data_IF_889767846560
#
_entry.id   IF_889767846560
#
_cell.length_a   1.000
_cell.length_b   1.000
_cell.length_c   1.000
_cell.angle_alpha   90.00
_cell.angle_beta   90.00
_cell.angle_gamma   90.00
#
_symmetry.space_group_name_H-M   'P 1'
#
loop_
_entity.id
_entity.type
_entity.pdbx_description
1 polymer ?
#
# COMPACT_ATOMS: atom_id res chain seq x y z
N UNK A 1 -18.42 29.54 12.04
CA UNK A 1 -17.46 29.47 12.13
C UNK A 1 -16.52 27.83 12.23
N UNK A 2 -16.86 27.41 13.12
CA UNK A 2 -16.14 25.53 12.78
C UNK A 2 -16.73 25.05 12.33
N UNK A 3 -17.62 24.99 11.51
CA UNK A 3 -18.14 24.18 10.62
C UNK A 3 -17.81 24.70 9.13
N UNK A 4 -17.35 26.03 8.70
CA UNK A 4 -16.47 26.00 7.44
C UNK A 4 -15.05 25.91 7.78
N UNK A 5 -14.34 25.71 8.85
CA UNK A 5 -13.12 25.01 9.02
C UNK A 5 -13.22 23.45 8.48
N UNK A 6 -14.08 23.04 8.56
CA UNK A 6 -14.09 21.13 7.92
C UNK A 6 -14.76 21.44 6.12
N UNK A 7 -15.51 22.51 5.99
CA UNK A 7 -15.79 22.46 4.61
C UNK A 7 -14.42 22.53 3.67
N UNK A 8 -13.57 23.30 4.04
CA UNK A 8 -12.37 23.75 3.91
C UNK A 8 -11.37 23.58 3.95
N UNK A 9 -11.19 21.94 4.96
CA UNK A 9 -10.31 21.19 5.05
C UNK A 9 -9.16 20.61 3.96
N UNK A 10 -8.51 21.33 3.32
CA UNK A 10 -7.48 20.51 2.72
C UNK A 10 -6.74 19.01 3.22
N UNK A 11 -5.66 18.91 2.59
CA UNK A 11 -5.12 17.90 3.01
C UNK A 11 -4.21 18.49 4.20
N UNK A 12 -3.68 19.56 3.39
CA UNK A 12 -2.70 20.30 4.16
C UNK A 12 -3.41 20.43 5.68
N UNK A 13 -4.12 21.35 6.17
CA UNK A 13 -5.03 21.23 7.40
C UNK A 13 -5.34 20.07 8.25
N UNK A 14 -5.95 19.01 7.47
CA UNK A 14 -5.98 17.94 8.20
C UNK A 14 -4.95 17.15 8.63
N UNK A 15 -3.75 17.58 8.06
CA UNK A 15 -2.00 17.05 8.56
C UNK A 15 -1.63 17.60 9.51
N UNK A 16 -1.84 18.59 9.74
CA UNK A 16 -1.78 20.13 10.68
C UNK A 16 -2.62 19.33 11.94
N UNK A 17 -3.92 19.00 11.97
CA UNK A 17 -4.48 18.53 13.35
C UNK A 17 -3.87 17.12 13.53
N UNK A 18 -3.76 16.12 12.54
CA UNK A 18 -3.68 15.16 12.74
C UNK A 18 -1.47 14.94 13.39
N UNK A 19 -1.20 16.26 13.21
CA UNK A 19 0.17 16.30 13.94
C UNK A 19 0.02 16.82 15.08
N UNK A 20 -0.83 17.71 15.71
CA UNK A 20 -1.00 18.29 17.22
C UNK A 20 -1.95 16.88 17.76
N UNK A 21 -2.38 16.40 17.00
CA UNK A 21 -3.18 15.05 18.18
C UNK A 21 -2.00 13.65 18.24
N UNK A 22 -1.00 13.72 17.34
CA UNK A 22 0.14 12.68 17.17
C UNK A 22 0.91 13.19 18.35
N UNK A 23 0.89 14.46 18.59
CA UNK A 23 1.69 15.53 20.08
C UNK A 23 1.24 15.09 21.01
N UNK A 24 -0.07 15.55 21.57
CA UNK A 24 -0.74 14.55 22.66
C UNK A 24 -0.91 13.32 22.57
N UNK A 25 -1.41 12.43 21.56
CA UNK A 25 -1.48 11.44 21.53
C UNK A 25 0.01 10.60 21.44
N UNK A 26 0.66 10.85 20.43
CA UNK A 26 1.80 9.78 20.60
C UNK A 26 1.24 9.16 19.16
N UNK A 27 2.18 9.09 17.92
CA UNK A 27 2.36 8.65 16.69
C UNK A 27 2.27 6.59 17.19
N UNK A 28 2.52 6.07 17.86
CA UNK A 28 2.86 4.90 18.23
C UNK A 28 1.01 4.79 18.90
N UNK A 29 0.03 5.76 19.58
CA UNK A 29 -1.08 5.33 20.43
C UNK A 29 -2.18 5.34 18.83
N UNK A 30 -1.85 6.09 18.40
CA UNK A 30 -3.37 6.21 17.34
C UNK A 30 -3.42 4.88 16.71
N UNK A 31 -2.28 4.58 15.95
CA UNK A 31 -1.98 3.21 15.33
C UNK A 31 -2.56 1.55 16.12
N UNK A 32 -2.38 2.14 17.70
CA UNK A 32 -2.56 0.63 18.12
C UNK A 32 -4.02 1.01 18.84
N UNK A 33 -4.43 1.90 19.26
CA UNK A 33 -6.04 2.63 19.10
C UNK A 33 -6.39 1.79 18.38
N UNK A 34 -6.74 1.73 17.02
CA UNK A 34 -7.06 1.90 15.37
C UNK A 34 -6.96 0.09 15.35
N UNK A 35 -6.25 -0.10 15.68
CA UNK A 35 -6.15 -2.22 15.79
C UNK A 35 -6.27 -2.51 16.69
N UNK A 36 -6.74 -2.08 18.09
CA UNK A 36 -7.61 -2.63 18.49
C UNK A 36 -9.37 -2.48 18.37
N UNK A 37 -9.92 -1.07 17.80
CA UNK A 37 -10.95 -0.66 17.66
C UNK A 37 -11.41 -1.45 16.29
N UNK A 38 -10.93 -1.59 15.44
CA UNK A 38 -10.63 -2.34 14.55
C UNK A 38 -10.88 -3.89 14.34
N UNK A 39 -10.39 -4.35 15.63
CA UNK A 39 -11.04 -5.90 16.10
C UNK A 39 -12.40 -6.08 16.44
N UNK A 40 -12.88 -4.94 17.45
CA UNK A 40 -13.84 -4.67 17.69
C UNK A 40 -15.15 -4.43 16.68
N UNK A 41 -14.27 -3.69 15.83
CA UNK A 41 -15.64 -3.42 14.55
C UNK A 41 -15.70 -4.65 13.53
N UNK A 42 -14.48 -5.42 13.44
CA UNK A 42 -14.69 -6.44 12.71
C UNK A 42 -15.16 -7.94 13.24
N UNK A 43 -15.21 -8.27 14.80
CA UNK A 43 -16.11 -8.41 15.50
C UNK A 43 -17.55 -8.08 15.37
N UNK A 44 -17.94 -6.92 15.15
CA UNK A 44 -19.43 -6.32 15.01
C UNK A 44 -19.66 -6.58 13.64
N UNK A 45 -18.62 -6.31 12.80
CA UNK A 45 -19.34 -6.78 11.49
C UNK A 45 -19.74 -8.46 11.24
N UNK A 46 -19.14 -9.07 11.68
CA UNK A 46 -19.60 -10.47 11.66
C UNK A 46 -20.48 -10.62 12.21
N UNK A 47 -20.72 -9.97 13.73
CA UNK A 47 -22.03 -10.48 14.08
C UNK A 47 -23.49 -10.13 13.55
N UNK A 48 -23.35 -8.76 13.11
CA UNK A 48 -24.31 -8.03 12.01
C UNK A 48 -24.77 -8.42 10.97
N UNK A 49 -23.65 -9.35 10.01
CA UNK A 49 -24.09 -10.09 8.76
C UNK A 49 -24.44 -11.44 9.21
N UNK A 50 -24.43 -12.14 10.78
CA UNK A 50 -25.00 -13.47 11.43
C UNK A 50 -26.48 -12.62 11.70
N UNK A 51 -26.74 -11.64 12.36
CA UNK A 51 -27.71 -11.15 12.42
C UNK A 51 -28.73 -10.92 11.05
N UNK A 52 -28.25 -10.00 9.71
CA UNK A 52 -28.46 -10.18 8.72
C UNK A 52 -29.06 -11.47 7.86
N UNK A 53 -28.39 -12.08 7.77
CA UNK A 53 -28.25 -13.38 7.36
C UNK A 53 -29.90 -14.20 8.21
N UNK A 54 -29.93 -14.31 9.47
CA UNK A 54 -31.14 -14.68 10.35
C UNK A 54 -32.41 -13.83 9.91
N UNK A 55 -32.35 -12.78 9.91
CA UNK A 55 -33.62 -11.87 9.41
C UNK A 55 -33.97 -12.09 8.21
N UNK A 56 -32.68 -12.01 7.00
CA UNK A 56 -33.81 -12.88 5.31
C UNK A 56 -33.51 -13.93 5.83
N UNK A 57 -33.21 -15.00 5.95
CA UNK A 57 -34.03 -16.14 6.44
C UNK A 57 -35.59 -16.15 6.95
N UNK A 58 -35.73 -15.24 7.71
CA UNK A 58 -37.39 -15.02 8.88
C UNK A 58 -38.15 -14.53 7.46
N UNK A 59 -37.64 -13.39 7.13
CA UNK A 59 -38.26 -12.57 5.89
C UNK A 59 -38.64 -13.05 4.84
N UNK A 60 -38.10 -14.28 4.27
CA UNK A 60 -38.35 -14.57 3.25
C UNK A 60 -38.97 -16.46 3.14
N UNK A 61 -39.02 -17.01 4.75
CA UNK A 61 -39.53 -17.73 4.64
C UNK A 61 -41.43 -17.52 5.49
N UNK A 62 -41.61 -15.92 5.45
CA UNK A 62 -42.60 -15.52 5.85
C UNK A 62 -43.39 -14.78 4.87
N UNK A 63 -42.28 -13.87 3.60
CA UNK A 63 -43.32 -14.40 2.32
C UNK A 63 -43.49 -15.07 1.48
N UNK A 64 -42.47 -16.62 1.73
CA UNK A 64 -42.96 -18.24 1.05
C UNK A 64 -44.38 -18.12 1.52
N UNK A 65 -44.35 -18.17 2.73
CA UNK A 65 -45.47 -18.55 3.02
C UNK A 65 -46.96 -18.10 2.72
N UNK A 66 -46.97 -16.22 2.47
CA UNK A 66 -47.78 -15.73 2.18
C UNK A 66 -47.89 -15.41 0.79
N UNK A 67 -46.80 -15.84 -0.30
CA UNK A 67 -46.86 -16.43 -1.82
C UNK A 67 -47.44 -17.96 -2.31
N UNK A 68 -47.45 -18.80 -1.12
CA UNK A 68 -48.16 -20.00 -1.17
C UNK A 68 -49.54 -20.36 -1.98
N UNK A 69 -50.04 -18.99 -1.61
CA UNK A 69 -51.49 -18.87 -2.30
C UNK A 69 -51.81 -18.46 -3.81
N UNK A 70 -50.96 -18.24 -4.63
CA UNK A 70 -51.03 -17.63 -6.22
C UNK A 70 -49.75 -17.86 -7.17
N UNK A 71 -49.44 -18.87 -8.12
CA UNK A 71 -48.47 -19.00 -8.78
C UNK A 71 -48.69 -18.10 -10.15
N UNK A 72 -48.21 -16.84 -9.96
CA UNK A 72 -47.79 -16.43 -11.15
C UNK A 72 -46.48 -15.03 -10.95
N UNK A 73 -45.10 -14.95 -10.40
CA UNK A 73 -44.67 -14.91 -11.95
C UNK A 73 -43.22 -14.76 -11.37
N UNK A 74 -42.79 -15.94 -12.38
CA UNK A 74 -40.92 -16.11 -12.63
C UNK A 74 -40.50 -14.32 -13.05
N UNK A 75 -39.68 -13.92 -11.54
CA UNK A 75 -38.81 -12.94 -11.88
C UNK A 75 -37.46 -13.29 -12.49
N UNK A 76 -37.49 -13.19 -13.69
CA UNK A 76 -35.80 -13.49 -13.31
C UNK A 76 -35.02 -12.00 -13.94
N UNK A 77 -34.65 -11.89 -12.82
CA UNK A 77 -33.53 -11.00 -12.62
C UNK A 77 -31.87 -11.67 -12.60
N UNK A 78 -31.79 -11.73 -14.17
CA UNK A 78 -30.51 -12.36 -14.99
C UNK A 78 -29.57 -10.99 -14.74
N UNK A 79 -28.75 -11.29 -13.85
CA UNK A 79 -27.55 -9.87 -13.81
C UNK A 79 -26.40 -9.94 -14.65
N UNK A 80 -26.93 -9.91 -15.89
CA UNK A 80 -25.85 -10.04 -17.04
C UNK A 80 -25.37 -8.86 -17.08
N UNK A 81 -24.43 -8.51 -16.09
CA UNK A 81 -23.64 -7.47 -16.04
C UNK A 81 -22.46 -7.86 -16.06
N UNK A 82 -22.34 -9.12 -16.71
CA UNK A 82 -20.64 -9.59 -16.78
C UNK A 82 -20.87 -10.11 -18.56
N UNK A 83 -21.94 -9.29 -19.42
CA UNK A 83 -21.34 -9.39 -20.86
C UNK A 83 -20.27 -8.55 -21.23
N UNK A 84 -19.37 -9.11 -21.40
CA UNK A 84 -18.22 -9.21 -22.84
C UNK A 84 -17.68 -7.68 -22.52
N UNK A 85 -17.09 -6.87 -21.89
CA UNK A 85 -16.40 -5.89 -22.58
C UNK A 85 -15.03 -6.53 -22.67
N UNK A 86 -15.00 -7.45 -23.71
CA UNK A 86 -13.92 -8.28 -24.40
C UNK A 86 -14.12 -8.15 -26.14
N UNK A 87 -14.94 -6.80 -26.13
CA UNK A 87 -14.85 -6.60 -28.04
C UNK A 87 -13.84 -5.61 -27.99
N UNK A 88 -12.66 -5.85 -28.56
CA UNK A 88 -12.03 -5.10 -29.25
C UNK A 88 -11.42 -3.38 -29.06
N UNK A 89 -10.19 -3.80 -28.20
CA UNK A 89 -9.00 -2.77 -28.31
C UNK A 89 -8.36 -3.44 -29.20
N UNK A 90 -8.46 -3.62 -30.64
CA UNK A 90 -7.17 -3.68 -31.22
C UNK A 90 -6.20 -2.47 -31.29
N UNK A 91 -5.26 -2.02 -30.12
CA UNK A 91 -4.11 -1.48 -29.89
C UNK A 91 -3.52 -1.63 -31.56
N UNK A 92 -2.95 -0.87 -32.28
CA UNK A 92 -2.26 -0.78 -33.69
C UNK A 92 -0.80 -1.99 -32.60
N UNK A 93 -0.41 -2.82 -32.95
CA UNK A 93 0.87 -3.45 -32.64
C UNK A 93 1.80 -2.74 -33.60
N UNK A 94 2.85 -2.49 -31.99
CA UNK A 94 3.57 -2.05 -32.14
C UNK A 94 4.77 -2.46 -33.43
N UNK A 95 5.25 -1.80 -34.84
CA UNK A 95 5.44 -2.32 -35.77
C UNK A 95 7.07 -2.32 -35.49
N UNK A 96 7.93 -3.74 -34.94
CA UNK A 96 8.72 -4.06 -34.69
C UNK A 96 9.60 -3.88 -35.70
N UNK A 97 10.66 -2.87 -36.56
CA UNK A 97 11.39 -2.81 -37.69
C UNK A 97 12.37 -4.10 -36.97
N UNK A 98 12.58 -5.27 -37.87
CA UNK A 98 13.80 -6.40 -37.48
C UNK A 98 15.09 -5.32 -38.00
N UNK A 99 15.88 -5.36 -36.74
CA UNK A 99 17.24 -4.38 -36.42
C UNK A 99 17.93 -5.79 -37.33
N UNK A 100 18.63 -5.25 -38.12
CA UNK A 100 19.20 -6.10 -39.08
C UNK A 100 20.56 -6.86 -37.86
N UNK A 101 20.78 -8.39 -37.78
CA UNK A 101 21.60 -8.88 -37.33
C UNK A 101 23.09 -8.52 -37.97
N UNK A 102 23.74 -7.49 -37.79
CA UNK A 102 24.97 -7.11 -37.94
C UNK A 102 25.98 -7.25 -36.87
N UNK A 103 26.86 -8.05 -36.26
CA UNK A 103 28.31 -7.94 -36.06
C UNK A 103 28.09 -8.66 -34.59
N UNK A 104 28.49 -9.46 -33.93
CA UNK A 104 29.21 -9.61 -32.93
C UNK A 104 30.78 -8.77 -33.05
N UNK A 105 30.77 -8.04 -32.09
CA UNK A 105 32.07 -7.24 -31.85
C UNK A 105 32.49 -7.42 -30.20
N UNK A 106 33.49 -8.24 -29.99
CA UNK A 106 33.78 -8.68 -28.88
C UNK A 106 33.86 -7.39 -27.24
N UNK A 107 33.76 -8.08 -26.58
CA UNK A 107 34.25 -8.06 -25.21
C UNK A 107 35.93 -7.97 -25.29
N UNK A 108 36.58 -6.59 -25.10
CA UNK A 108 38.18 -6.04 -24.60
C UNK A 108 37.70 -5.70 -23.57
N UNK A 109 38.38 -6.96 -23.03
CA UNK A 109 38.95 -6.53 -21.33
C UNK A 109 40.70 -5.77 -21.47
N UNK A 110 40.38 -4.45 -21.87
CA UNK A 110 42.30 -4.04 -21.54
C UNK A 110 42.66 -3.14 -19.93
N UNK A 111 42.79 -3.42 -19.44
CA UNK A 111 43.32 -2.51 -18.13
C UNK A 111 44.36 -1.69 -18.43
N UNK A 112 45.01 -1.06 -17.18
CA UNK A 112 46.38 -0.11 -17.68
C UNK A 112 46.20 1.36 -17.57
N UNK A 113 47.03 2.23 -16.84
CA UNK A 113 47.86 2.81 -16.03
C UNK A 113 48.10 3.57 -15.78
N UNK A 114 48.23 4.76 -15.00
CA UNK A 114 48.94 5.76 -14.51
C UNK A 114 48.75 7.00 -15.65
N UNK A 115 48.17 8.23 -14.79
CA UNK A 115 48.92 9.01 -13.54
C UNK A 115 47.99 10.20 -13.40
N UNK A 116 48.04 10.19 -11.79
CA UNK A 116 47.47 11.56 -11.60
C UNK A 116 48.68 12.28 -11.87
N UNK A 117 49.07 12.47 -12.43
CA UNK A 117 50.40 13.36 -12.30
C UNK A 117 49.87 15.30 -12.58
N UNK A 118 48.72 15.59 -11.57
CA UNK A 118 48.93 17.08 -10.85
C UNK A 118 48.77 17.59 -9.48
N UNK A 119 50.16 16.96 -9.74
CA UNK A 119 51.19 18.03 -8.53
C UNK A 119 50.59 19.61 -8.25
N UNK A 120 50.36 19.91 -7.17
CA UNK A 120 50.38 20.73 -6.29
C UNK A 120 50.32 20.78 -5.04
N UNK A 121 50.44 20.24 -3.44
CA UNK A 121 51.70 20.52 -2.91
C UNK A 121 50.79 21.77 -1.86
N UNK A 122 50.58 21.55 -1.15
CA UNK A 122 50.15 22.06 0.05
C UNK A 122 50.54 20.91 1.33
N UNK A 123 51.54 21.05 1.72
CA UNK A 123 51.79 20.19 3.28
C UNK A 123 51.33 21.59 4.46
N UNK A 124 50.60 21.03 5.26
CA UNK A 124 50.67 20.94 6.82
C UNK A 124 50.42 20.11 7.33
N UNK A 125 51.21 19.64 8.75
CA UNK A 125 51.32 18.99 9.48
C UNK A 125 50.89 18.96 10.92
N UNK A 126 50.32 18.43 11.51
CA UNK A 126 49.67 18.38 12.96
C UNK A 126 48.76 17.42 13.34
N UNK A 127 49.59 16.00 14.37
CA UNK A 127 48.68 15.73 15.25
C UNK A 127 48.41 14.35 15.50
N UNK A 128 49.25 13.37 15.70
CA UNK A 128 48.83 12.14 16.21
C UNK A 128 47.56 11.88 17.38
N UNK A 129 46.68 10.85 16.73
CA UNK A 129 46.11 10.14 17.28
C UNK A 129 46.12 8.39 16.70
N UNK A 130 46.73 7.48 17.67
CA UNK A 130 46.74 5.89 17.46
C UNK A 130 45.62 5.48 17.37
N UNK A 131 44.84 4.27 16.36
CA UNK A 131 43.54 3.86 16.30
C UNK A 131 43.78 2.71 17.83
N UNK A 132 42.55 2.84 18.68
CA UNK A 132 42.64 1.99 19.59
C UNK A 132 41.40 0.70 19.09
N UNK A 133 42.05 0.21 18.95
CA UNK A 133 41.27 -1.06 18.80
C UNK A 133 41.23 -2.06 20.01
N UNK A 134 39.63 -2.30 20.21
CA UNK A 134 38.86 -3.41 21.42
C UNK A 134 37.87 -4.42 20.43
N UNK A 135 37.62 -5.36 20.72
CA UNK A 135 36.23 -5.87 20.58
C UNK A 135 35.09 -6.67 21.37
N UNK A 136 34.50 -6.99 21.35
CA UNK A 136 32.62 -6.58 22.19
C UNK A 136 33.23 -7.81 23.18
N UNK A 137 32.54 -6.72 24.28
CA UNK A 137 32.10 -7.68 25.86
C UNK A 137 30.58 -8.44 25.65
N UNK A 138 30.84 -9.41 25.55
CA UNK A 138 29.28 -10.13 26.33
C UNK A 138 29.38 -10.08 27.79
N UNK A 139 28.18 -9.89 28.34
CA UNK A 139 27.73 -10.15 29.76
C UNK A 139 26.16 -10.02 29.86
N UNK A 140 25.36 -11.54 29.85
CA UNK A 140 25.46 -12.80 30.51
C UNK A 140 25.08 -11.82 32.20
N UNK A 141 23.62 -11.77 32.74
CA UNK A 141 22.98 -11.46 33.60
C UNK A 141 21.42 -11.70 33.02
N UNK A 142 20.84 -12.94 33.34
CA UNK A 142 20.51 -13.63 34.50
C UNK A 142 19.98 -13.11 35.58
#
# INVERSE_FOLDING_TARGET
MFLLILDSLGSTELFFILLMALVFFGPRKLPQLSRSMGKHIAEFRKASEDFKRTWEREVAFEESLLDAGSPSSQQSDDNTILDSENQHRQLPEPMIEPVPAAESVGRQVVSNTTDPSALSAEVDESGDDPIKTEPPRKQDWL
#
